data_IF_656441641080
#
_entry.id   IF_656441641080
#
_cell.length_a   1.000
_cell.length_b   1.000
_cell.length_c   1.000
_cell.angle_alpha   90.00
_cell.angle_beta   90.00
_cell.angle_gamma   90.00
#
_symmetry.space_group_name_H-M   'P 1'
#
loop_
_entity.id
_entity.type
_entity.pdbx_description
1 polymer ?
#
# COMPACT_ATOMS: atom_id res chain seq x y z
N UNK A 1 9.16 -16.40 46.08
CA UNK A 1 9.74 -15.32 45.15
C UNK A 1 9.70 -14.15 46.02
N UNK A 2 11.35 -13.67 46.40
CA UNK A 2 11.34 -12.46 47.18
C UNK A 2 10.75 -10.98 46.58
N UNK A 3 10.59 -9.89 47.31
CA UNK A 3 10.25 -8.61 46.90
C UNK A 3 11.30 -8.59 45.93
N UNK A 4 12.39 -8.40 45.48
CA UNK A 4 13.56 -7.89 45.01
C UNK A 4 13.09 -8.61 43.04
N UNK A 5 13.07 -10.16 43.34
CA UNK A 5 12.44 -10.46 42.21
C UNK A 5 11.31 -10.15 41.38
N UNK A 6 10.34 -9.77 41.95
CA UNK A 6 9.13 -9.37 41.46
C UNK A 6 9.33 -7.85 41.28
N UNK A 7 10.40 -7.08 41.50
CA UNK A 7 10.88 -5.72 40.98
C UNK A 7 11.49 -6.13 40.02
N UNK A 8 11.93 -7.01 39.72
CA UNK A 8 13.46 -7.46 38.33
C UNK A 8 12.30 -7.31 37.32
N UNK A 9 11.17 -8.19 37.36
CA UNK A 9 10.86 -9.28 36.56
C UNK A 9 9.92 -7.54 36.03
N UNK A 10 9.29 -6.90 36.85
CA UNK A 10 8.11 -5.70 36.44
C UNK A 10 9.03 -4.43 35.41
N UNK A 11 10.88 -4.44 36.14
CA UNK A 11 11.58 -3.86 35.46
C UNK A 11 11.42 -4.17 34.01
N UNK A 12 11.49 -6.00 33.60
CA UNK A 12 11.69 -6.21 32.35
C UNK A 12 10.32 -6.27 31.82
N UNK A 13 9.56 -6.49 32.12
CA UNK A 13 8.49 -5.99 31.49
C UNK A 13 8.05 -4.36 30.85
N UNK A 14 8.32 -3.65 31.92
CA UNK A 14 8.32 -2.03 31.12
C UNK A 14 9.51 -1.69 29.92
N UNK A 15 10.75 -2.31 30.02
CA UNK A 15 11.91 -2.33 29.14
C UNK A 15 11.31 -3.16 28.00
N UNK A 16 10.38 -4.12 27.73
CA UNK A 16 9.87 -4.93 26.78
C UNK A 16 9.04 -4.01 26.06
N UNK A 17 7.95 -3.73 26.85
CA UNK A 17 6.53 -2.57 26.39
C UNK A 17 7.49 -1.67 25.52
N UNK A 18 8.52 -0.76 26.32
CA UNK A 18 8.84 0.60 25.45
C UNK A 18 9.53 0.01 24.64
N UNK A 19 10.77 -1.15 24.44
CA UNK A 19 11.56 -1.23 23.07
C UNK A 19 10.43 -1.59 21.89
N UNK A 20 8.78 -2.12 22.05
CA UNK A 20 8.06 -2.57 21.63
C UNK A 20 7.21 -1.56 20.86
N UNK A 21 6.75 -0.71 21.17
CA UNK A 21 6.44 0.74 20.79
C UNK A 21 7.41 1.70 20.76
N UNK A 22 8.55 1.98 20.73
CA UNK A 22 9.68 2.25 19.90
C UNK A 22 10.18 1.88 18.63
N UNK A 23 9.91 0.21 18.60
CA UNK A 23 9.92 -0.37 17.21
C UNK A 23 8.67 0.05 16.05
N UNK A 24 7.24 -0.08 16.59
CA UNK A 24 5.88 0.46 15.80
C UNK A 24 6.51 1.67 15.49
N UNK A 25 6.76 2.64 16.33
CA UNK A 25 6.79 4.02 16.36
C UNK A 25 7.81 4.57 14.56
N UNK A 26 9.57 3.66 15.03
CA UNK A 26 9.99 3.75 13.92
C UNK A 26 9.91 3.29 12.48
N UNK A 27 8.96 2.16 12.79
CA UNK A 27 8.25 1.30 11.35
C UNK A 27 7.09 2.38 10.60
N UNK A 28 6.32 2.81 11.51
CA UNK A 28 5.85 3.75 10.79
C UNK A 28 6.19 5.18 10.59
N UNK A 29 7.49 5.79 11.06
CA UNK A 29 8.12 6.52 10.55
C UNK A 29 8.64 6.22 9.32
N UNK A 30 9.19 5.18 8.87
CA UNK A 30 9.94 4.33 8.15
C UNK A 30 8.86 4.42 6.49
N UNK A 31 7.83 3.84 6.86
CA UNK A 31 6.89 3.70 6.36
C UNK A 31 5.98 5.35 5.27
N UNK A 32 6.14 6.11 6.86
CA UNK A 32 5.59 7.84 6.00
C UNK A 32 6.80 8.66 5.28
N UNK A 33 8.15 8.47 5.19
CA UNK A 33 8.92 8.63 4.53
C UNK A 33 9.43 7.86 3.25
N UNK A 34 8.76 6.43 3.10
CA UNK A 34 8.38 6.40 1.84
C UNK A 34 7.24 6.49 1.08
N UNK A 35 6.19 7.04 1.79
CA UNK A 35 5.06 7.35 1.33
C UNK A 35 5.36 8.79 1.18
N UNK A 36 6.05 9.29 1.58
CA UNK A 36 6.20 10.87 1.45
C UNK A 36 7.23 10.99 -0.19
N UNK A 37 7.87 10.16 0.16
CA UNK A 37 8.93 10.09 -1.44
C UNK A 37 8.57 9.52 -2.58
N UNK A 38 7.23 8.97 -2.21
CA UNK A 38 6.45 8.07 -3.68
C UNK A 38 5.25 8.93 -3.88
N UNK A 39 5.15 10.22 -3.36
CA UNK A 39 4.00 11.37 -3.16
C UNK A 39 3.63 11.75 -4.61
N UNK A 40 4.72 11.69 -5.50
CA UNK A 40 4.90 12.28 -6.52
C UNK A 40 4.61 11.68 -7.68
N UNK A 41 4.81 10.45 -7.63
CA UNK A 41 4.51 9.25 -8.15
C UNK A 41 3.15 8.75 -8.38
N UNK A 42 2.86 8.74 -7.18
CA UNK A 42 1.04 8.37 -6.70
C UNK A 42 0.23 9.43 -7.47
N UNK A 43 1.12 10.69 -6.79
CA UNK A 43 -0.03 11.79 -7.84
C UNK A 43 0.02 12.05 -9.22
N UNK A 44 1.22 11.58 -9.65
CA UNK A 44 1.09 11.12 -11.19
C UNK A 44 0.11 10.00 -12.13
N UNK A 45 0.41 9.26 -11.09
CA UNK A 45 -0.63 7.68 -11.61
C UNK A 45 -1.97 8.33 -11.32
N UNK A 46 -2.04 8.83 -10.20
CA UNK A 46 -3.88 8.84 -9.76
C UNK A 46 -4.57 10.37 -10.76
N UNK A 47 -3.72 11.20 -11.65
CA UNK A 47 -3.93 12.05 -12.57
C UNK A 47 -4.13 11.79 -13.39
N UNK A 48 -3.47 10.83 -13.93
CA UNK A 48 -3.59 9.85 -15.70
C UNK A 48 -4.48 9.13 -15.45
N UNK A 49 -4.69 8.15 -14.92
CA UNK A 49 -5.97 7.03 -14.17
C UNK A 49 -7.00 7.54 -13.92
N UNK A 50 -7.32 8.81 -13.69
CA UNK A 50 -8.31 9.56 -13.10
C UNK A 50 -8.69 8.93 -12.14
N UNK A 51 -8.54 8.59 -10.96
CA UNK A 51 -8.75 7.51 -9.88
C UNK A 51 -9.97 8.15 -9.09
N UNK A 52 -9.58 9.57 -9.02
CA UNK A 52 -11.02 10.06 -8.74
C UNK A 52 -12.15 10.23 -9.14
N UNK A 53 -11.90 10.09 -10.48
CA UNK A 53 -13.08 10.02 -11.60
C UNK A 53 -14.00 8.55 -12.13
N UNK A 54 -13.24 7.74 -11.36
CA UNK A 54 -13.32 6.51 -11.19
C UNK A 54 -14.30 6.25 -9.85
N UNK A 55 -14.50 6.55 -8.97
CA UNK A 55 -16.22 6.65 -8.01
C UNK A 55 -17.06 6.70 -9.01
N UNK A 56 -17.98 5.64 -9.06
CA UNK A 56 -19.03 5.15 -9.96
C UNK A 56 -19.02 4.83 -11.14
N UNK A 57 -17.74 5.14 -11.75
CA UNK A 57 -17.43 4.54 -13.12
C UNK A 57 -17.16 2.83 -13.64
N UNK A 58 -18.17 2.30 -13.93
CA UNK A 58 -17.87 0.94 -14.22
C UNK A 58 -16.49 0.66 -15.02
N UNK A 59 -15.65 -0.28 -14.05
CA UNK A 59 -14.34 -0.47 -15.05
C UNK A 59 -14.49 -1.48 -16.13
N UNK A 60 -14.50 -0.88 -17.20
CA UNK A 60 -14.32 -1.46 -18.30
C UNK A 60 -13.27 -1.80 -18.85
N UNK A 61 -12.75 -1.83 -20.18
CA UNK A 61 -11.80 -2.53 -20.91
C UNK A 61 -10.43 -1.00 -21.26
N UNK A 62 -11.54 -0.14 -22.34
CA UNK A 62 -11.23 1.16 -22.05
C UNK A 62 -10.67 1.64 -20.99
N UNK A 63 -10.50 2.05 -19.77
CA UNK A 63 -9.88 1.98 -18.88
C UNK A 63 -8.68 1.62 -18.47
N UNK A 64 -8.90 0.39 -18.85
CA UNK A 64 -7.85 -1.32 -18.41
C UNK A 64 -6.88 -0.36 -19.43
N UNK A 65 -7.06 -0.24 -20.86
CA UNK A 65 -5.99 -0.20 -21.30
C UNK A 65 -5.33 1.79 -20.92
N UNK A 66 -6.49 2.39 -20.64
CA UNK A 66 -5.62 3.78 -19.84
C UNK A 66 -4.55 3.65 -19.01
N UNK A 67 -5.31 2.45 -18.07
CA UNK A 67 -3.96 2.16 -17.03
C UNK A 67 -2.45 1.88 -17.09
N UNK A 68 -3.07 0.90 -18.56
CA UNK A 68 -1.48 0.30 -19.29
C UNK A 68 -0.71 1.66 -19.60
N UNK A 69 -1.09 2.30 -20.37
CA UNK A 69 -0.54 3.30 -21.31
C UNK A 69 -0.28 4.51 -20.14
N UNK A 70 -0.63 4.55 -19.21
CA UNK A 70 -0.43 4.91 -17.45
C UNK A 70 0.79 4.63 -16.83
N UNK A 71 0.94 3.19 -16.86
CA UNK A 71 2.39 2.60 -16.34
C UNK A 71 3.39 2.39 -17.05
N UNK A 72 3.07 2.21 -18.20
CA UNK A 72 4.59 2.65 -19.23
C UNK A 72 4.73 4.01 -18.85
N UNK A 73 3.86 4.76 -19.21
CA UNK A 73 5.09 6.47 -18.95
C UNK A 73 5.44 6.57 -17.69
N UNK A 74 4.79 5.74 -16.68
CA UNK A 74 5.88 5.77 -15.23
C UNK A 74 6.46 4.64 -15.54
N UNK A 75 7.33 4.55 -15.95
CA UNK A 75 8.94 3.86 -16.28
C UNK A 75 8.10 2.54 -15.43
N UNK A 76 7.24 1.73 -15.67
CA UNK A 76 6.95 0.05 -15.26
C UNK A 76 7.19 -0.65 -16.14
N UNK A 77 7.25 -0.31 -17.49
CA UNK A 77 7.80 -1.38 -18.23
C UNK A 77 6.58 -1.83 -19.34
N UNK A 78 6.58 -2.54 -20.62
CA UNK A 78 5.32 -2.64 -20.93
C UNK A 78 4.98 -3.74 -20.99
N UNK A 79 5.98 -5.01 -20.70
CA UNK A 79 5.70 -6.30 -20.09
C UNK A 79 4.58 -6.26 -19.02
N UNK A 80 5.66 -5.91 -17.35
CA UNK A 80 4.54 -5.18 -16.43
C UNK A 80 3.53 -4.65 -16.18
N UNK A 81 3.44 -3.76 -17.02
CA UNK A 81 2.24 -2.99 -17.17
C UNK A 81 0.88 -3.56 -17.95
N UNK A 82 1.49 -4.34 -18.62
CA UNK A 82 0.02 -5.47 -19.44
C UNK A 82 -0.04 -6.45 -18.81
N UNK A 83 0.68 -6.94 -17.54
CA UNK A 83 0.67 -8.30 -16.71
C UNK A 83 -0.24 -7.57 -15.58
N UNK A 84 -0.12 -6.23 -15.21
CA UNK A 84 -0.90 -5.38 -14.37
C UNK A 84 -2.54 -5.62 -14.38
N UNK A 85 -2.33 -4.95 -15.94
CA UNK A 85 -4.13 -4.55 -16.38
C UNK A 85 -4.72 -5.76 -16.35
N UNK A 86 -3.92 -6.66 -16.79
CA UNK A 86 -4.60 -8.35 -17.32
C UNK A 86 -5.09 -8.63 -15.81
N UNK A 87 -4.22 -8.82 -14.95
CA UNK A 87 -4.55 -9.10 -13.47
C UNK A 87 -5.67 -7.92 -12.58
N UNK A 88 -5.88 -6.83 -13.46
CA UNK A 88 -6.96 -5.72 -12.94
C UNK A 88 -8.21 -6.33 -13.12
N UNK A 89 -8.14 -6.31 -15.04
CA UNK A 89 -8.90 -7.32 -15.44
C UNK A 89 -9.88 -8.59 -15.29
N UNK A 90 -9.01 -9.25 -14.67
CA UNK A 90 -9.74 -11.09 -14.74
C UNK A 90 -10.55 -10.65 -12.58
N UNK A 91 -9.03 -9.34 -11.92
CA UNK A 91 -10.21 -9.22 -10.94
C UNK A 91 -11.38 -8.52 -10.57
N UNK A 92 -11.83 -7.67 -11.75
CA UNK A 92 -13.19 -7.20 -11.70
C UNK A 92 -14.04 -7.98 -12.14
N UNK A 93 -13.72 -8.54 -13.66
CA UNK A 93 -14.23 -9.99 -13.81
C UNK A 93 -15.15 -11.01 -12.39
N UNK A 94 -13.96 -12.06 -11.76
CA UNK A 94 -14.30 -12.22 -10.51
C UNK A 94 -15.20 -11.35 -9.23
N UNK A 95 -14.78 -10.03 -9.21
CA UNK A 95 -15.80 -9.58 -8.35
C UNK A 95 -17.13 -8.76 -9.04
N UNK A 96 -17.12 -8.73 -10.50
CA UNK A 96 -18.28 -7.93 -11.00
C UNK A 96 -19.50 -9.72 -11.21
N UNK A 97 -18.46 -10.64 -11.24
CA UNK A 97 -19.28 -12.00 -11.35
C UNK A 97 -19.86 -12.49 -9.93
N UNK A 98 -19.62 -11.90 -8.63
CA UNK A 98 -20.14 -12.05 -7.35
C UNK A 98 -21.39 -11.33 -6.82
N UNK A 99 -21.97 -10.64 -7.98
CA UNK A 99 -23.01 -9.85 -7.54
C UNK A 99 -24.18 -10.71 -8.38
#
# INVERSE_FOLDING_TARGET
MGLFDKLKDKVKDAIEETKTSFRETVDNLRYDRLKEGLARTREGITERIGIAALQGRKIDDALLDELEEALILADVGADTSIQISDRVRDRVREEGSKD
#
